data_IF_173568710773
#
_entry.id   IF_173568710773
#
_cell.length_a   1.000
_cell.length_b   1.000
_cell.length_c   1.000
_cell.angle_alpha   90.00
_cell.angle_beta   90.00
_cell.angle_gamma   90.00
#
_symmetry.space_group_name_H-M   'P 1'
#
loop_
_entity.id
_entity.type
_entity.pdbx_description
1 polymer ?
#
# COMPACT_ATOMS: atom_id res chain seq x y z
N UNK A 1 -12.10 5.71 3.33
CA UNK A 1 -10.85 6.67 2.46
C UNK A 1 -11.40 6.42 1.20
N UNK A 2 -10.81 5.66 0.44
CA UNK A 2 -11.11 5.49 -1.02
C UNK A 2 -12.37 5.94 -2.07
N UNK A 3 -13.35 5.41 -0.69
CA UNK A 3 -14.92 6.08 -1.89
C UNK A 3 -14.65 7.30 -1.60
N UNK A 4 -14.10 8.07 -0.56
CA UNK A 4 -14.36 9.66 -0.69
C UNK A 4 -13.79 10.31 -1.26
N UNK A 5 -12.40 9.74 -1.71
CA UNK A 5 -11.71 10.05 -2.88
C UNK A 5 -12.76 10.34 -4.13
N UNK A 6 -13.24 8.81 -4.18
CA UNK A 6 -14.51 8.54 -5.37
C UNK A 6 -13.78 8.55 -6.92
N UNK A 7 -14.24 9.62 -7.56
CA UNK A 7 -13.60 9.83 -8.84
C UNK A 7 -12.37 10.64 -9.40
N UNK A 8 -11.99 11.46 -8.22
CA UNK A 8 -10.58 12.11 -8.19
C UNK A 8 -9.36 11.04 -7.72
N UNK A 9 -9.36 10.25 -7.24
CA UNK A 9 -8.12 9.06 -7.16
C UNK A 9 -7.55 8.27 -8.20
N UNK A 10 -6.40 9.06 -8.74
CA UNK A 10 -5.49 8.93 -9.86
C UNK A 10 -4.58 8.24 -9.19
N UNK A 11 -3.56 8.24 -7.97
CA UNK A 11 -2.56 7.89 -8.05
C UNK A 11 -2.48 6.85 -6.24
N UNK A 12 -1.98 5.65 -6.23
CA UNK A 12 -1.81 4.89 -5.20
C UNK A 12 -0.40 4.42 -4.91
N UNK A 13 -0.06 4.87 -3.87
CA UNK A 13 0.97 3.95 -3.44
C UNK A 13 0.93 2.86 -2.16
N UNK A 14 1.36 1.55 -2.79
CA UNK A 14 0.79 0.85 -1.74
C UNK A 14 2.17 0.73 -0.74
N UNK A 15 2.18 0.69 0.57
CA UNK A 15 2.84 0.48 1.47
C UNK A 15 1.97 -0.36 2.81
N UNK A 16 2.84 -1.83 3.14
CA UNK A 16 2.58 -1.80 4.51
C UNK A 16 2.79 -1.49 5.85
N UNK A 17 2.69 -1.44 6.84
CA UNK A 17 3.12 -0.76 7.91
C UNK A 17 1.96 -1.77 9.10
N UNK A 18 3.10 -1.46 10.28
CA UNK A 18 3.31 -1.65 11.78
C UNK A 18 2.13 -1.42 12.14
N UNK A 19 0.66 -2.32 12.91
CA UNK A 19 -0.16 -1.37 13.74
C UNK A 19 0.33 -0.94 15.23
N UNK A 20 0.55 0.27 15.86
CA UNK A 20 0.98 0.70 16.60
C UNK A 20 0.08 0.43 18.23
N UNK A 21 -0.89 0.05 17.57
CA UNK A 21 -1.81 -0.41 19.00
C UNK A 21 -1.35 -1.65 19.42
N UNK A 22 -0.50 -2.81 18.56
CA UNK A 22 -0.56 -3.97 18.85
C UNK A 22 1.12 -4.52 19.28
N UNK A 23 1.27 -5.18 20.52
CA UNK A 23 2.34 -5.34 21.25
C UNK A 23 3.44 -5.67 20.63
N UNK A 24 4.84 -5.26 20.40
CA UNK A 24 6.13 -5.82 20.10
C UNK A 24 6.21 -5.53 18.32
N UNK A 25 5.47 -4.31 18.00
CA UNK A 25 5.24 -3.29 16.86
C UNK A 25 6.90 -2.50 16.44
N UNK A 26 6.87 -1.93 17.74
CA UNK A 26 7.24 -0.24 18.34
C UNK A 26 8.57 -0.92 19.27
N UNK A 27 9.74 -1.18 19.29
CA UNK A 27 10.46 -1.35 20.49
C UNK A 27 11.10 0.03 20.30
N UNK A 28 11.08 0.71 21.30
CA UNK A 28 11.99 2.35 21.18
C UNK A 28 12.96 1.97 22.41
N UNK A 29 14.06 2.88 22.52
CA UNK A 29 15.05 2.75 23.78
C UNK A 29 15.19 4.39 23.71
N UNK A 30 15.16 5.38 24.26
CA UNK A 30 14.75 5.09 25.84
C UNK A 30 12.95 5.25 25.87
N UNK A 31 12.81 4.77 26.44
CA UNK A 31 11.36 4.08 26.60
C UNK A 31 10.38 5.60 26.88
N UNK A 32 9.09 5.96 26.42
CA UNK A 32 8.63 7.27 26.77
C UNK A 32 8.87 8.11 25.56
N UNK A 33 9.76 7.87 24.71
CA UNK A 33 9.95 8.97 23.36
C UNK A 33 8.97 9.32 22.75
N UNK A 34 8.57 10.67 22.49
CA UNK A 34 6.96 11.15 22.17
C UNK A 34 7.47 11.28 20.46
N UNK A 35 7.78 9.70 19.32
CA UNK A 35 8.16 10.04 18.09
C UNK A 35 7.22 9.35 17.47
N UNK A 36 7.30 10.33 15.85
CA UNK A 36 6.22 9.35 14.78
C UNK A 36 7.19 8.34 14.01
N UNK A 37 6.58 6.96 13.90
CA UNK A 37 7.32 5.97 12.86
C UNK A 37 6.82 6.22 11.33
N UNK A 38 7.10 6.05 10.87
CA UNK A 38 7.12 6.56 9.31
C UNK A 38 7.81 5.12 9.00
N UNK A 39 7.10 3.82 8.48
CA UNK A 39 7.80 2.41 8.32
C UNK A 39 6.83 2.22 6.68
N UNK A 40 7.72 1.40 5.73
CA UNK A 40 6.96 0.67 4.97
C UNK A 40 7.59 -0.71 4.49
N UNK A 41 6.80 -1.59 5.39
CA UNK A 41 7.39 -2.92 4.73
C UNK A 41 6.17 -3.76 3.70
N UNK A 42 7.11 -5.24 3.40
CA UNK A 42 6.58 -5.94 2.25
C UNK A 42 4.79 -5.85 2.62
N UNK A 43 4.19 -5.91 1.27
CA UNK A 43 2.96 -6.34 0.97
C UNK A 43 2.57 -7.68 2.20
N UNK A 44 1.85 -7.60 3.43
CA UNK A 44 1.34 -9.02 3.93
C UNK A 44 2.44 -9.55 5.31
N UNK A 45 3.46 -8.42 5.55
CA UNK A 45 4.42 -8.24 6.57
C UNK A 45 3.93 -7.43 7.83
N UNK A 46 2.83 -7.19 7.18
CA UNK A 46 2.18 -5.66 8.64
C UNK A 46 1.17 -5.66 8.70
N UNK A 47 0.03 -4.97 8.96
CA UNK A 47 -1.49 -5.00 9.45
C UNK A 47 -2.45 -4.00 8.60
N UNK A 48 -2.20 -3.78 7.21
CA UNK A 48 -3.09 -3.55 6.13
C UNK A 48 -4.21 -4.59 5.79
N UNK A 49 -5.39 -3.83 5.43
CA UNK A 49 -6.26 -5.43 5.24
C UNK A 49 -6.07 -4.46 3.66
N UNK A 50 -5.10 -5.19 2.65
CA UNK A 50 -5.00 -5.22 1.37
C UNK A 50 -6.47 -5.98 0.41
N UNK A 51 -6.48 -7.02 1.49
CA UNK A 51 -7.93 -7.65 0.53
C UNK A 51 -9.31 -6.25 0.36
N UNK A 52 -9.42 -5.81 1.74
CA UNK A 52 -10.21 -5.09 1.14
C UNK A 52 -10.09 -3.76 0.24
N UNK A 53 -8.69 -3.03 0.68
CA UNK A 53 -8.30 -2.19 -0.61
C UNK A 53 -8.84 -2.77 -1.79
N UNK A 54 -7.91 -3.74 -2.46
CA UNK A 54 -7.87 -4.52 -3.70
C UNK A 54 -9.42 -4.49 -4.05
N UNK A 55 -10.52 -4.91 -3.24
CA UNK A 55 -11.51 -4.98 -3.30
C UNK A 55 -12.54 -3.41 -3.15
N UNK A 56 -12.39 -2.73 -2.73
CA UNK A 56 -12.80 -1.32 -2.95
C UNK A 56 -12.28 -0.77 -3.91
N UNK A 57 -11.03 -1.02 -4.39
CA UNK A 57 -10.10 -0.33 -6.06
C UNK A 57 -10.96 -0.99 -7.34
N UNK A 58 -11.32 -2.57 -7.21
CA UNK A 58 -12.20 -2.88 -8.42
C UNK A 58 -13.53 -2.69 -8.24
N UNK A 59 -14.02 -2.34 -6.80
CA UNK A 59 -15.64 -1.87 -6.79
C UNK A 59 -15.90 -0.52 -7.64
N UNK A 60 -14.59 0.04 -7.49
CA UNK A 60 -14.44 1.88 -8.09
C UNK A 60 -13.94 2.02 -9.79
N UNK A 61 -13.84 0.73 -10.06
CA UNK A 61 -13.27 0.69 -11.40
C UNK A 61 -11.80 1.05 -11.67
N UNK A 62 -11.32 1.44 -10.75
CA UNK A 62 -10.15 1.96 -10.72
C UNK A 62 -8.94 1.47 -11.61
N UNK A 63 -8.90 0.53 -12.39
CA UNK A 63 -7.95 0.26 -13.06
C UNK A 63 -8.31 0.65 -14.70
N UNK A 64 -9.38 1.08 -14.70
CA UNK A 64 -9.79 1.31 -15.92
C UNK A 64 -10.14 3.39 -15.90
N UNK A 65 -10.14 3.68 -15.63
CA UNK A 65 -9.74 5.42 -15.26
C UNK A 65 -9.29 6.09 -16.07
N UNK A 66 -9.52 7.07 -16.75
CA UNK A 66 -8.43 7.94 -16.88
C UNK A 66 -9.27 9.50 -16.53
N UNK A 67 -8.21 10.04 -16.82
CA UNK A 67 -7.77 11.55 -16.01
C UNK A 67 -7.57 12.53 -17.22
N UNK A 68 -7.98 13.72 -17.34
CA UNK A 68 -8.19 14.69 -18.08
C UNK A 68 -6.60 15.62 -18.23
N UNK A 69 -5.59 14.85 -17.08
CA UNK A 69 -4.06 15.34 -16.88
C UNK A 69 -3.92 13.89 -16.13
N UNK A 70 -2.93 13.60 -16.38
CA UNK A 70 -2.12 12.20 -15.74
C UNK A 70 -3.02 11.17 -17.05
N UNK A 71 -3.71 11.19 -17.70
CA UNK A 71 -3.76 10.16 -18.71
C UNK A 71 -4.62 8.57 -17.65
N UNK A 72 -4.09 7.48 -17.82
CA UNK A 72 -4.14 6.38 -17.00
C UNK A 72 -4.05 6.57 -15.33
N UNK A 73 -5.00 5.91 -14.50
CA UNK A 73 -4.72 5.57 -13.03
C UNK A 73 -2.85 4.89 -12.61
N UNK A 74 -2.39 5.06 -11.97
CA UNK A 74 -1.36 4.70 -11.64
C UNK A 74 -1.37 4.06 -10.36
N UNK A 75 -0.87 2.96 -9.93
CA UNK A 75 -0.76 2.08 -8.55
C UNK A 75 0.77 1.62 -8.65
N UNK A 76 1.43 2.13 -7.39
CA UNK A 76 2.86 1.69 -7.56
C UNK A 76 3.46 0.74 -6.06
N UNK A 77 4.03 0.13 -6.02
CA UNK A 77 4.26 -0.63 -4.89
C UNK A 77 5.62 0.82 -4.01
N UNK A 78 5.66 0.63 -3.05
CA UNK A 78 6.40 1.78 -2.28
C UNK A 78 6.94 1.36 -1.05
N UNK A 79 8.51 0.66 -0.91
CA UNK A 79 9.10 -0.38 -0.31
C UNK A 79 10.36 0.64 0.41
N UNK A 80 10.38 0.60 1.59
CA UNK A 80 11.35 0.97 2.48
C UNK A 80 12.30 0.23 3.47
N UNK A 81 11.58 -0.58 3.80
CA UNK A 81 12.00 -0.74 5.40
C UNK A 81 13.43 -2.08 5.06
N UNK A 82 13.50 -2.68 4.19
CA UNK A 82 14.12 -3.76 3.68
C UNK A 82 15.11 -3.55 2.40
N UNK A 83 15.97 -2.99 2.32
CA UNK A 83 17.20 -2.95 1.22
C UNK A 83 17.06 -4.31 0.17
N UNK A 84 17.53 -5.22 0.89
CA UNK A 84 17.85 -6.70 0.48
C UNK A 84 16.45 -7.62 0.02
N UNK A 85 15.64 -7.08 0.74
CA UNK A 85 14.19 -7.64 0.20
C UNK A 85 13.69 -7.14 -0.95
N UNK A 86 14.20 -5.57 -1.52
CA UNK A 86 12.94 -5.21 -2.35
C UNK A 86 13.20 -5.88 -3.54
N UNK A 87 14.12 -6.50 -3.98
CA UNK A 87 14.71 -7.23 -5.50
C UNK A 87 12.79 -8.13 -5.81
N UNK A 88 12.98 -9.12 -4.37
CA UNK A 88 11.44 -9.72 -4.80
C UNK A 88 10.24 -9.38 -3.93
N UNK A 89 10.21 -8.16 -3.01
CA UNK A 89 8.57 -7.89 -2.87
C UNK A 89 8.11 -6.99 -3.67
N UNK A 90 9.43 -6.42 -4.11
CA UNK A 90 8.80 -5.76 -5.42
C UNK A 90 7.60 -6.15 -6.76
N UNK A 91 8.66 -7.07 -6.66
CA UNK A 91 8.33 -7.87 -7.95
C UNK A 91 7.06 -8.34 -7.84
N UNK A 92 6.82 -9.38 -6.16
CA UNK A 92 5.73 -9.91 -5.57
C UNK A 92 4.81 -9.12 -5.92
N UNK A 93 4.84 -8.07 -5.42
CA UNK A 93 3.77 -6.63 -4.83
C UNK A 93 3.27 -6.44 -6.73
N UNK A 94 4.04 -6.44 -7.59
CA UNK A 94 3.89 -5.96 -8.96
C UNK A 94 2.63 -6.97 -9.39
N UNK A 95 3.26 -8.38 -9.40
CA UNK A 95 2.10 -9.45 -9.84
C UNK A 95 0.61 -9.49 -9.11
N UNK A 96 0.86 -9.31 -7.91
CA UNK A 96 -0.58 -8.79 -6.72
C UNK A 96 -1.34 -8.29 -7.85
N UNK A 97 -0.93 -6.71 -7.44
CA UNK A 97 -1.42 -5.75 -8.81
C UNK A 97 -2.36 -6.26 -9.47
N UNK A 98 -1.14 -6.66 -10.54
CA UNK A 98 -1.54 -7.25 -11.86
C UNK A 98 -2.97 -8.35 -12.20
N UNK A 99 -2.33 -9.20 -10.75
CA UNK A 99 -3.68 -10.20 -10.59
C UNK A 99 -5.08 -9.51 -10.03
N UNK A 100 -4.77 -8.80 -9.27
CA UNK A 100 -6.26 -8.08 -8.30
C UNK A 100 -6.57 -7.15 -9.40
N UNK A 101 -6.21 -6.15 -10.58
CA UNK A 101 -6.70 -5.34 -10.85
C UNK A 101 -7.13 -5.53 -12.32
N UNK A 102 -5.92 -6.18 -12.88
CA UNK A 102 -5.47 -6.69 -14.22
C UNK A 102 -6.36 -8.04 -14.72
N UNK A 103 -6.36 -8.78 -13.84
CA UNK A 103 -6.90 -10.48 -14.27
C UNK A 103 -5.95 -11.38 -14.60
N UNK A 104 -4.95 -10.69 -14.72
CA UNK A 104 -3.31 -11.42 -15.53
C UNK A 104 -2.52 -11.34 -14.71
#
# INVERSE_FOLDING_TARGET
>A
MLNYAGADLSHVLLADTHNHTLPCRYIMNPPGVNATIHQHIGLGEGEVDFDALFQALREMDFANRTFKVGGEAIITTSLFGYPEKMSVQAVETRERIERELLGR
#
